data_IF_078940781533
#
_entry.id   IF_078940781533
#
_cell.length_a   1.000
_cell.length_b   1.000
_cell.length_c   1.000
_cell.angle_alpha   90.00
_cell.angle_beta   90.00
_cell.angle_gamma   90.00
#
_symmetry.space_group_name_H-M   'P 1'
#
loop_
_entity.id
_entity.type
_entity.pdbx_description
1 polymer ?
#
# COMPACT_ATOMS: atom_id res chain seq x y z
N UNK A 1 5.94 -11.63 3.59
CA UNK A 1 4.16 -11.71 4.21
C UNK A 1 3.79 -10.94 4.74
N UNK A 2 2.45 -10.43 4.40
CA UNK A 2 1.28 -9.57 5.31
C UNK A 2 1.34 -10.28 6.66
N UNK A 3 1.10 -9.64 7.88
CA UNK A 3 0.36 -9.96 8.54
C UNK A 3 -0.13 -9.16 9.25
N UNK A 4 -1.77 -9.51 9.82
CA UNK A 4 -2.87 -8.43 10.60
C UNK A 4 -2.08 -8.50 11.50
N UNK A 5 -2.10 -7.32 12.66
CA UNK A 5 -2.14 -6.55 13.39
C UNK A 5 -2.67 -5.68 14.05
N UNK A 6 -3.09 -6.03 15.57
CA UNK A 6 -3.76 -5.07 16.21
C UNK A 6 -3.70 -3.86 16.23
N UNK A 7 -4.40 -2.90 16.97
CA UNK A 7 -4.12 -1.11 16.44
C UNK A 7 -2.68 -1.14 17.36
N UNK A 8 -2.10 -1.37 18.63
CA UNK A 8 -1.96 -1.26 19.85
C UNK A 8 -0.50 -2.08 19.26
N UNK A 9 -0.71 -3.77 18.81
CA UNK A 9 0.44 -4.23 18.28
C UNK A 9 1.21 -3.54 17.70
N UNK A 10 0.50 -2.57 16.45
CA UNK A 10 1.38 -1.90 15.21
C UNK A 10 1.85 -1.03 15.56
N UNK A 11 1.16 0.16 16.40
CA UNK A 11 1.87 1.02 17.20
C UNK A 11 2.65 1.13 17.71
N UNK A 12 3.43 -0.66 18.28
CA UNK A 12 4.67 -0.85 19.42
C UNK A 12 5.56 -1.37 18.31
N UNK A 13 5.24 -2.07 17.40
CA UNK A 13 6.20 -2.57 16.32
C UNK A 13 6.99 -1.95 15.26
N UNK A 14 6.18 -0.81 15.01
CA UNK A 14 6.61 0.43 14.18
C UNK A 14 8.17 0.73 14.47
N UNK A 15 8.06 1.06 16.14
CA UNK A 15 9.89 1.46 16.40
C UNK A 15 10.47 0.19 15.97
N UNK A 16 10.36 -0.93 15.78
CA UNK A 16 11.34 -2.07 15.26
C UNK A 16 11.26 -2.54 13.65
N UNK A 17 9.99 -2.18 13.04
CA UNK A 17 10.02 -1.93 11.29
C UNK A 17 9.66 -0.97 11.09
N UNK A 18 9.65 -0.68 9.50
CA UNK A 18 9.66 0.00 8.78
C UNK A 18 7.80 0.04 8.56
N UNK A 19 7.24 1.21 8.64
CA UNK A 19 5.76 1.01 8.16
C UNK A 19 5.88 1.37 6.58
N UNK A 20 5.15 0.68 5.42
CA UNK A 20 4.92 0.90 3.80
C UNK A 20 3.70 1.22 4.00
N UNK A 21 3.58 2.45 3.26
CA UNK A 21 1.90 2.93 3.04
C UNK A 21 1.62 2.88 2.00
N UNK A 22 1.06 1.86 1.09
CA UNK A 22 1.02 1.38 -0.30
C UNK A 22 -0.28 2.16 -0.76
N UNK A 23 -0.94 3.08 -0.19
CA UNK A 23 -2.01 3.90 -0.70
C UNK A 23 -1.55 4.95 -1.41
N UNK A 24 -2.33 5.22 -2.40
CA UNK A 24 -2.08 6.56 -3.50
C UNK A 24 -1.63 7.83 -2.87
N UNK A 25 -0.79 8.34 -3.85
CA UNK A 25 -0.41 10.08 -2.78
C UNK A 25 -1.22 10.43 -2.00
N UNK A 26 -2.28 10.38 -2.83
CA UNK A 26 -3.16 11.58 -2.52
C UNK A 26 -3.81 11.02 -0.75
N UNK A 27 -4.21 9.85 -0.74
CA UNK A 27 -4.41 9.67 0.49
C UNK A 27 -3.43 9.77 1.69
N UNK A 28 -2.01 9.31 0.60
CA UNK A 28 -0.98 9.61 2.08
C UNK A 28 -1.41 11.21 2.20
N UNK A 29 -0.95 11.54 1.81
CA UNK A 29 -0.78 13.52 1.84
C UNK A 29 -2.36 13.56 2.96
N UNK A 30 -3.28 12.80 2.89
CA UNK A 30 -4.44 12.84 3.98
C UNK A 30 -4.34 12.56 4.90
N UNK A 31 -3.62 11.79 5.66
CA UNK A 31 -3.07 11.66 6.93
C UNK A 31 -2.49 10.10 6.74
N UNK A 32 -1.34 9.73 7.40
CA UNK A 32 -0.99 8.55 7.99
C UNK A 32 -0.59 8.46 8.88
N UNK A 33 0.07 7.35 9.08
CA UNK A 33 0.91 6.70 10.19
C UNK A 33 2.16 7.29 10.54
N UNK A 34 2.80 8.61 11.65
CA UNK A 34 4.00 8.90 11.84
C UNK A 34 5.11 8.08 11.24
N UNK A 35 6.02 8.36 10.31
CA UNK A 35 7.20 7.98 9.70
C UNK A 35 7.15 6.86 9.01
N UNK A 36 5.83 6.67 8.67
CA UNK A 36 5.42 5.80 6.99
C UNK A 36 6.81 6.08 6.22
N UNK A 37 6.60 5.23 5.09
CA UNK A 37 7.13 5.62 3.84
C UNK A 37 5.91 5.35 3.19
N UNK A 38 5.79 6.42 1.99
CA UNK A 38 4.67 5.42 0.78
C UNK A 38 5.16 5.30 -0.53
N UNK A 39 4.76 4.20 -0.38
CA UNK A 39 5.63 3.51 -1.96
C UNK A 39 4.11 2.66 -2.56
N UNK A 40 3.17 3.49 -2.79
CA UNK A 40 2.10 3.86 -3.79
C UNK A 40 2.14 2.35 -5.19
N UNK A 41 0.81 1.34 -4.60
CA UNK A 41 0.51 0.55 -5.73
C UNK A 41 0.39 1.15 -6.85
N UNK A 42 -0.45 2.20 -6.28
CA UNK A 42 -1.97 2.86 -7.47
C UNK A 42 -0.59 4.48 -7.78
N UNK A 43 -1.22 5.01 -8.36
CA UNK A 43 -1.07 6.58 -8.98
C UNK A 43 -2.25 7.47 -8.33
N UNK A 44 -2.60 8.46 -7.98
CA UNK A 44 -4.19 8.67 -7.96
C UNK A 44 -5.04 8.47 -9.05
N UNK A 45 -4.40 8.53 -10.34
CA UNK A 45 -5.64 7.94 -11.49
C UNK A 45 -5.77 6.82 -11.47
N UNK A 46 -5.00 6.35 -11.44
CA UNK A 46 -4.64 4.74 -11.21
C UNK A 46 -5.74 4.00 -10.40
N UNK A 47 -5.86 4.94 -8.88
CA UNK A 47 -6.76 4.61 -7.88
C UNK A 47 -7.83 4.80 -8.00
N UNK A 48 -8.32 6.23 -9.28
CA UNK A 48 -9.59 6.54 -9.43
C UNK A 48 -10.05 5.80 -10.59
N UNK A 49 -9.47 5.21 -11.24
CA UNK A 49 -10.33 4.32 -12.57
C UNK A 49 -10.42 2.78 -11.60
N UNK A 50 -9.81 2.48 -10.45
CA UNK A 50 -9.67 1.18 -9.78
C UNK A 50 -11.79 1.18 -8.89
N UNK A 51 -11.31 2.32 -8.03
CA UNK A 51 -12.65 2.98 -7.70
C UNK A 51 -13.74 3.31 -8.55
N UNK A 52 -13.71 3.76 -9.50
CA UNK A 52 -14.94 3.76 -10.72
C UNK A 52 -15.21 2.59 -10.85
N UNK A 53 -14.15 1.57 -11.40
CA UNK A 53 -14.61 0.21 -12.06
C UNK A 53 -15.63 -0.62 -10.59
N UNK A 54 -15.06 -0.48 -9.63
CA UNK A 54 -15.67 -0.97 -8.53
C UNK A 54 -17.05 -0.65 -8.48
N UNK A 55 -17.41 1.07 -8.48
CA UNK A 55 -18.63 1.26 -8.29
C UNK A 55 -19.25 0.88 -9.66
N UNK A 56 -19.23 0.51 -10.98
CA UNK A 56 -20.13 1.12 -11.90
C UNK A 56 -20.14 -0.67 -12.56
N UNK A 57 -19.09 -1.38 -12.12
CA UNK A 57 -19.14 -2.56 -12.47
C UNK A 57 -18.86 -3.33 -11.61
N UNK A 58 -18.63 -4.03 -10.85
CA UNK A 58 -18.40 -4.48 -9.38
C UNK A 58 -16.90 -5.02 -8.94
N UNK A 59 -16.87 -5.65 -7.24
CA UNK A 59 -15.84 -6.05 -6.80
C UNK A 59 -14.89 -6.60 -7.85
N UNK A 60 -15.23 -8.03 -8.82
CA UNK A 60 -14.59 -8.68 -9.66
C UNK A 60 -14.01 -7.95 -10.56
N UNK A 61 -14.14 -6.90 -11.25
CA UNK A 61 -13.71 -6.45 -12.66
C UNK A 61 -12.96 -5.09 -11.78
N UNK A 62 -13.20 -4.78 -10.61
CA UNK A 62 -12.11 -3.52 -10.03
C UNK A 62 -10.97 -4.48 -9.53
N UNK A 63 -10.78 -5.60 -8.98
CA UNK A 63 -9.79 -6.96 -8.46
C UNK A 63 -8.97 -6.94 -9.87
N UNK A 64 -9.84 -7.47 -10.44
CA UNK A 64 -9.02 -7.53 -12.56
C UNK A 64 -8.33 -6.28 -12.93
N UNK A 65 -9.07 -5.36 -12.45
CA UNK A 65 -8.39 -4.27 -13.25
C UNK A 65 -7.38 -3.47 -12.49
N UNK A 66 -7.12 -3.75 -11.04
CA UNK A 66 -6.05 -4.01 -9.98
C UNK A 66 -4.93 -4.06 -10.33
N UNK A 67 -5.41 -5.57 -10.66
CA UNK A 67 -4.03 -6.72 -11.05
C UNK A 67 -3.71 -6.09 -12.28
N UNK A 68 -4.17 -5.89 -13.04
CA UNK A 68 -3.67 -5.35 -14.47
C UNK A 68 -2.35 -4.33 -14.14
N UNK A 69 -3.05 -3.31 -13.74
CA UNK A 69 -2.35 -1.89 -13.45
C UNK A 69 -0.94 -2.40 -12.41
N UNK A 70 -1.01 -3.27 -10.92
CA UNK A 70 0.14 -3.66 -10.08
C UNK A 70 0.86 -4.58 -10.56
N UNK A 71 0.67 -5.58 -11.56
CA UNK A 71 0.97 -6.75 -11.96
C UNK A 71 2.16 -6.51 -12.46
N UNK A 72 2.66 -5.41 -13.33
CA UNK A 72 4.26 -5.48 -13.81
C UNK A 72 4.80 -4.44 -13.39
N UNK A 73 4.75 -3.60 -12.51
CA UNK A 73 5.11 -2.63 -11.65
C UNK A 73 5.71 -3.72 -10.21
N UNK A 74 5.39 -4.69 -9.73
CA UNK A 74 5.39 -5.72 -8.07
C UNK A 74 7.22 -5.66 -8.21
N UNK A 75 7.81 -6.00 -9.50
CA UNK A 75 9.33 -6.10 -9.01
C UNK A 75 9.74 -4.65 -8.63
N UNK A 76 9.50 -3.61 -9.27
CA UNK A 76 9.75 -1.91 -8.81
C UNK A 76 9.65 -1.62 -7.33
N UNK A 77 8.09 -2.33 -7.04
CA UNK A 77 7.85 -1.95 -5.64
C UNK A 77 8.38 -3.02 -5.12
N UNK A 78 8.92 -3.81 -4.91
CA UNK A 78 9.53 -4.78 -4.09
C UNK A 78 10.83 -4.26 -3.77
N UNK A 79 12.05 -3.61 -4.61
CA UNK A 79 12.84 -2.75 -5.23
C UNK A 79 13.19 -2.16 -4.32
N UNK A 80 11.76 -1.26 -4.26
CA UNK A 80 11.83 0.17 -3.59
C UNK A 80 11.74 -0.13 -2.07
N UNK A 81 10.97 -1.16 -1.69
CA UNK A 81 10.21 -1.39 -0.38
C UNK A 81 11.77 -1.65 0.35
N UNK A 82 12.71 -2.74 -0.07
CA UNK A 82 13.79 -3.13 -0.06
C UNK A 82 14.54 -2.24 0.81
N UNK A 83 14.92 -1.54 -0.75
CA UNK A 83 15.40 0.21 -0.30
C UNK A 83 15.27 1.09 1.22
N UNK A 84 13.88 1.06 1.40
CA UNK A 84 13.48 1.54 2.32
C UNK A 84 14.11 0.97 3.34
N UNK A 85 13.82 -0.04 3.60
CA UNK A 85 14.51 -0.68 4.79
C UNK A 85 15.02 -2.35 4.55
N UNK A 86 16.17 -2.16 4.44
CA UNK A 86 17.20 -3.50 3.29
C UNK A 86 17.53 -4.16 4.96
N UNK A 87 17.70 -3.97 6.20
CA UNK A 87 17.95 -4.44 7.29
C UNK A 87 17.17 -4.64 8.63
N UNK A 88 15.71 -4.30 8.10
CA UNK A 88 14.56 -4.14 9.04
C UNK A 88 12.97 -4.98 8.52
N UNK A 89 12.49 -5.57 9.31
CA UNK A 89 11.63 -5.68 9.20
C UNK A 89 10.56 -5.33 8.44
N UNK A 90 9.46 -5.38 7.70
CA UNK A 90 8.72 -4.85 7.06
C UNK A 90 6.69 -4.80 7.74
N UNK A 91 6.27 -3.82 7.86
CA UNK A 91 5.03 -3.71 7.99
C UNK A 91 4.25 -2.83 7.04
N UNK A 92 3.39 -2.99 6.43
CA UNK A 92 2.61 -2.69 5.41
C UNK A 92 1.57 -2.29 5.77
N UNK A 93 0.83 -0.75 5.32
CA UNK A 93 -0.29 -0.36 5.57
C UNK A 93 -1.18 -0.13 4.35
N UNK A 94 -2.26 -0.32 3.87
CA UNK A 94 -3.19 0.33 3.34
C UNK A 94 -4.32 0.68 3.78
N UNK A 95 -5.23 0.80 2.65
CA UNK A 95 -6.52 1.83 3.35
C UNK A 95 -7.69 1.01 4.36
N UNK A 96 -7.88 -0.15 4.14
CA UNK A 96 -8.66 -1.11 4.26
C UNK A 96 -8.23 -1.09 5.82
#
# INVERSE_FOLDING_TARGET
MLRELGISDFLTARSERTVIDVRAPKEFASGHIPGAVNIPLFTDEERAVVGTTYKRVGREAAIRKGLQITGPKLEQFLNAAQQAAPNRKLAMHCWR
#
